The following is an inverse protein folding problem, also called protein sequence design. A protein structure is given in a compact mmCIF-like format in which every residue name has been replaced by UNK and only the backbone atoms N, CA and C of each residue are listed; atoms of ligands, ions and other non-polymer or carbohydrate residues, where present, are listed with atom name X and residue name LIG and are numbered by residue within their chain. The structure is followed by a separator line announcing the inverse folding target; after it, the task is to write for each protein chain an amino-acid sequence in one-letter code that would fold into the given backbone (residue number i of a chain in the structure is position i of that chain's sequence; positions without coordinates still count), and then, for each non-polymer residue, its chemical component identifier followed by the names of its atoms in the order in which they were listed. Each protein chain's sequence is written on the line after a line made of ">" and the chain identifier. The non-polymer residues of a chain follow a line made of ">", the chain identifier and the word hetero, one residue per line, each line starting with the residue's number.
data_IF_731765170482
#
_entry.id   IF_731765170482
#
_cell.length_a   1.000
_cell.length_b   1.000
_cell.length_c   1.000
_cell.angle_alpha   90.00
_cell.angle_beta   90.00
_cell.angle_gamma   90.00
#
_symmetry.space_group_name_H-M   'P 1'
#
loop_
_entity.id
_entity.type
_entity.pdbx_description
1 polymer ?
#
# COMPACT_ATOMS: atom_id res chain seq x y z
N UNK A 1 -38.03 0.42 -13.03
CA UNK A 1 -37.40 0.59 -11.69
C UNK A 1 -37.35 -0.92 -11.20
N UNK A 2 -35.38 -0.98 -11.31
CA UNK A 2 -34.97 -2.31 -11.05
C UNK A 2 -35.08 -2.29 -9.12
N UNK A 3 -36.51 -3.96 -9.28
CA UNK A 3 -36.35 -4.26 -7.76
C UNK A 3 -34.86 -4.15 -6.56
N UNK A 4 -35.39 -3.78 -5.15
CA UNK A 4 -34.28 -3.99 -4.38
C UNK A 4 -33.74 -5.06 -4.22
N UNK A 5 -34.70 -6.30 -4.82
CA UNK A 5 -34.05 -7.68 -4.45
C UNK A 5 -32.99 -8.14 -5.84
N UNK A 6 -33.33 -7.14 -6.46
CA UNK A 6 -32.57 -7.64 -7.84
C UNK A 6 -31.10 -6.48 -7.64
N UNK A 7 -31.03 -5.74 -7.12
CA UNK A 7 -29.64 -4.52 -7.03
C UNK A 7 -29.25 -5.60 -5.87
N UNK A 8 -29.46 -5.74 -4.91
CA UNK A 8 -29.05 -6.77 -3.67
C UNK A 8 -28.45 -8.05 -4.18
N UNK A 9 -29.15 -9.15 -4.89
CA UNK A 9 -28.36 -10.01 -6.03
C UNK A 9 -27.28 -9.63 -6.76
N UNK A 10 -27.14 -8.22 -7.51
CA UNK A 10 -26.20 -8.31 -8.46
C UNK A 10 -24.96 -7.33 -7.28
N UNK A 11 -25.30 -6.72 -6.59
CA UNK A 11 -24.21 -6.48 -5.39
C UNK A 11 -23.42 -7.65 -4.61
N UNK A 12 -24.33 -8.82 -4.22
CA UNK A 12 -23.94 -9.95 -3.42
C UNK A 12 -22.88 -10.97 -4.93
N UNK A 13 -23.10 -10.96 -6.07
CA UNK A 13 -22.18 -11.40 -7.67
C UNK A 13 -21.20 -10.62 -7.50
N UNK A 14 -21.09 -9.11 -7.57
CA UNK A 14 -19.96 -8.15 -7.61
C UNK A 14 -18.65 -8.70 -6.42
N UNK A 15 -19.46 -8.84 -5.03
CA UNK A 15 -18.68 -9.29 -3.62
C UNK A 15 -17.83 -10.24 -3.94
N UNK A 16 -18.68 -11.02 -4.30
CA UNK A 16 -18.27 -12.67 -5.03
C UNK A 16 -17.06 -12.48 -5.73
N UNK A 17 -17.55 -12.18 -6.82
CA UNK A 17 -16.48 -11.88 -7.76
C UNK A 17 -15.02 -11.23 -7.07
N UNK A 18 -14.97 -10.28 -6.48
CA UNK A 18 -13.87 -9.17 -6.49
C UNK A 18 -13.31 -10.14 -5.32
N UNK A 19 -14.05 -11.08 -4.36
CA UNK A 19 -13.73 -11.84 -3.29
C UNK A 19 -12.34 -13.04 -4.19
N UNK A 20 -13.24 -13.83 -5.10
CA UNK A 20 -12.26 -14.21 -6.12
C UNK A 20 -11.08 -13.86 -6.78
N UNK A 21 -11.22 -12.93 -6.92
CA UNK A 21 -10.21 -11.97 -7.52
C UNK A 21 -9.09 -12.19 -6.83
N UNK A 22 -9.70 -11.15 -5.98
CA UNK A 22 -8.53 -11.18 -4.42
C UNK A 22 -7.99 -12.32 -3.86
N UNK A 23 -8.55 -13.47 -3.74
CA UNK A 23 -7.91 -15.00 -3.65
C UNK A 23 -7.34 -15.12 -4.18
N UNK A 24 -7.20 -15.45 -5.66
CA UNK A 24 -6.29 -15.83 -6.46
C UNK A 24 -5.12 -14.77 -6.32
N UNK A 25 -5.11 -14.08 -6.49
CA UNK A 25 -4.44 -12.44 -6.13
C UNK A 25 -3.46 -13.24 -5.21
N UNK A 26 -4.19 -13.27 -3.81
CA UNK A 26 -3.48 -13.68 -2.56
C UNK A 26 -2.35 -15.02 -3.05
N UNK A 27 -3.06 -15.91 -3.58
CA UNK A 27 -2.23 -17.12 -4.28
C UNK A 27 -0.74 -17.47 -4.88
N UNK A 28 -1.19 -15.99 -5.77
CA UNK A 28 -0.09 -15.28 -6.63
C UNK A 28 1.18 -14.81 -5.84
N UNK A 29 0.31 -14.44 -4.47
CA UNK A 29 1.47 -13.82 -4.05
C UNK A 29 1.84 -12.81 -4.61
N UNK A 30 1.13 -11.79 -5.37
CA UNK A 30 1.10 -10.76 -6.17
C UNK A 30 0.95 -9.61 -5.70
N UNK A 31 1.92 -8.55 -5.61
CA UNK A 31 2.02 -7.43 -4.80
C UNK A 31 0.86 -6.52 -5.32
N UNK A 32 0.02 -5.81 -4.54
CA UNK A 32 -0.44 -4.50 -5.15
C UNK A 32 -0.18 -3.19 -5.35
N UNK A 33 -0.76 -2.45 -5.93
CA UNK A 33 0.14 -1.38 -6.27
C UNK A 33 0.44 -0.51 -5.14
N UNK A 34 -0.44 -0.33 -4.01
CA UNK A 34 -0.09 0.29 -2.56
C UNK A 34 1.01 -0.70 -1.96
N UNK A 35 1.33 -1.97 -1.70
CA UNK A 35 1.89 -2.66 -1.31
C UNK A 35 3.61 -1.97 -2.03
N UNK A 36 3.30 -1.96 -3.96
CA UNK A 36 4.87 -1.28 -4.39
C UNK A 36 4.71 0.15 -3.64
N UNK A 37 3.88 1.00 -3.94
CA UNK A 37 4.03 2.14 -3.47
C UNK A 37 4.89 2.77 -1.91
N UNK A 38 3.89 1.57 -1.02
CA UNK A 38 4.62 1.45 -0.05
C UNK A 38 6.07 1.14 0.71
N UNK A 39 6.52 0.50 -0.05
CA UNK A 39 8.05 -0.19 -0.45
C UNK A 39 8.65 0.96 -0.94
N UNK A 40 8.38 1.47 -2.32
CA UNK A 40 9.30 2.47 -3.09
C UNK A 40 9.10 3.41 -2.11
N UNK A 41 8.28 3.78 -1.33
CA UNK A 41 8.47 5.03 -0.26
C UNK A 41 9.45 5.11 0.85
N UNK A 42 9.18 3.89 1.50
CA UNK A 42 10.29 3.44 2.66
C UNK A 42 11.48 3.32 2.39
N UNK A 43 11.88 3.06 0.88
CA UNK A 43 13.34 2.63 0.49
C UNK A 43 13.57 4.14 0.06
N UNK A 44 13.05 4.94 -0.33
CA UNK A 44 13.14 6.44 -0.69
C UNK A 44 13.76 7.05 0.38
N UNK A 45 12.92 7.24 1.58
CA UNK A 45 13.25 8.13 3.09
C UNK A 45 14.77 7.61 3.30
N UNK A 46 14.43 5.65 3.54
CA UNK A 46 15.78 5.31 3.90
C UNK A 46 17.08 5.24 3.59
N UNK A 47 17.09 5.53 2.09
CA UNK A 47 17.78 5.97 1.07
C UNK A 47 18.57 7.37 1.72
N UNK A 48 17.58 8.30 1.21
CA UNK A 48 18.01 9.80 1.54
C UNK A 48 18.38 9.87 2.93
N UNK A 49 18.05 9.22 4.51
CA UNK A 49 18.65 9.36 5.61
C UNK A 49 19.68 9.20 5.64
N UNK A 50 20.23 7.74 5.00
CA UNK A 50 21.21 6.88 5.09
C UNK A 50 22.24 7.78 4.48
N UNK A 51 22.33 8.57 3.34
CA UNK A 51 23.14 9.37 2.51
C UNK A 51 23.40 10.66 3.14
N UNK A 52 22.82 10.92 3.92
CA UNK A 52 22.87 12.44 4.31
C UNK A 52 22.47 13.98 3.49
N UNK A 53 21.85 12.89 2.28
CA UNK A 53 21.17 14.30 1.61
C UNK A 53 19.72 14.56 1.55
N UNK A 54 19.88 16.01 2.32
CA UNK A 54 18.72 16.40 2.50
C UNK A 54 18.25 17.28 1.89
N UNK A 55 18.64 18.04 0.51
CA UNK A 55 18.67 18.59 -0.40
C UNK A 55 17.55 17.30 -1.54
N UNK A 56 18.22 16.11 -1.48
CA UNK A 56 17.40 15.47 -2.13
C UNK A 56 16.10 14.60 -1.87
N UNK A 57 15.49 14.65 -0.61
CA UNK A 57 14.69 14.76 0.29
C UNK A 57 13.59 15.80 -0.19
N UNK A 58 14.27 16.65 0.09
CA UNK A 58 13.30 18.30 -0.25
C UNK A 58 13.07 18.52 -1.44
N UNK A 59 13.86 17.95 -2.49
CA UNK A 59 13.36 17.99 -3.66
C UNK A 59 12.46 17.12 -4.00
N UNK A 60 12.40 15.72 -3.69
CA UNK A 60 11.80 14.48 -3.81
C UNK A 60 10.01 14.96 -3.45
N UNK A 61 9.84 15.89 -1.77
CA UNK A 61 8.81 16.22 -1.54
C UNK A 61 7.99 17.37 -2.11
N UNK A 62 8.77 18.24 -2.90
CA UNK A 62 8.26 19.22 -4.03
C UNK A 62 8.17 18.71 -4.63
N UNK A 63 8.67 17.47 -5.35
CA UNK A 63 8.03 17.35 -6.40
C UNK A 63 6.80 16.57 -6.20
N UNK A 64 6.47 15.91 -5.28
CA UNK A 64 5.46 15.24 -4.77
C UNK A 64 4.07 15.84 -4.68
N UNK A 65 4.50 17.51 -4.24
CA UNK A 65 3.41 18.31 -3.62
C UNK A 65 3.22 18.84 -5.16
N UNK A 66 3.55 19.15 -6.01
CA UNK A 66 3.66 19.72 -7.27
C UNK A 66 2.82 18.82 -8.12
N UNK A 67 2.83 17.30 -7.91
CA UNK A 67 2.24 16.36 -8.48
C UNK A 67 0.85 16.00 -7.67
N UNK A 68 0.93 16.66 -6.29
CA UNK A 68 -0.98 16.42 -5.75
C UNK A 68 -1.75 17.81 -6.33
N UNK A 69 -1.07 19.11 -6.10
CA UNK A 69 -1.13 20.41 -6.52
C UNK A 69 -1.97 20.22 -8.39
N UNK A 70 -1.52 19.34 -8.80
CA UNK A 70 -1.54 19.12 -10.37
C UNK A 70 -3.05 18.42 -10.73
N UNK A 71 -3.17 17.23 -9.19
CA UNK A 71 -4.17 16.87 -9.13
C UNK A 71 -5.65 17.67 -8.74
N UNK A 72 -5.45 19.06 -8.20
CA UNK A 72 -6.42 19.30 -7.41
C UNK A 72 -6.40 19.43 -6.10
N UNK A 73 -5.10 18.91 -5.47
CA UNK A 73 -4.77 18.60 -4.01
C UNK A 73 -4.54 19.84 -3.12
N UNK A 74 -4.53 20.53 -2.04
CA UNK A 74 -4.24 21.58 -1.71
C UNK A 74 -2.85 21.08 -1.16
N UNK A 75 -1.58 21.98 -1.17
CA UNK A 75 -0.20 21.61 -0.93
C UNK A 75 0.03 21.57 0.22
N UNK A 76 -0.48 22.93 1.54
CA UNK A 76 0.14 23.16 3.03
C UNK A 76 -0.69 21.52 3.24
N UNK A 77 -1.90 20.58 3.24
CA UNK A 77 -2.49 20.14 3.58
C UNK A 77 -1.90 18.61 3.33
N UNK A 78 -1.56 18.44 2.10
CA UNK A 78 -0.72 17.36 1.27
C UNK A 78 1.02 17.63 2.19
N UNK A 79 1.58 18.55 2.57
CA UNK A 79 2.78 18.21 3.06
C UNK A 79 2.23 17.97 4.60
N UNK A 80 1.39 18.22 5.36
CA UNK A 80 1.05 17.91 6.59
C UNK A 80 1.08 16.39 6.45
N UNK A 81 -0.02 15.35 5.47
CA UNK A 81 0.47 13.72 5.22
C UNK A 81 1.67 13.43 5.21
N UNK A 82 2.04 13.79 4.17
CA UNK A 82 3.48 13.19 3.43
C UNK A 82 4.74 13.52 5.27
N UNK A 83 4.68 14.63 5.85
CA UNK A 83 5.19 15.06 7.23
C UNK A 83 4.86 13.92 8.18
N UNK A 84 3.23 13.41 8.30
CA UNK A 84 3.12 12.45 9.19
C UNK A 84 3.72 11.08 8.38
N UNK A 85 3.33 10.83 7.46
CA UNK A 85 3.88 9.53 6.77
C UNK A 85 5.20 9.44 7.11
N UNK A 86 6.46 10.15 6.88
CA UNK A 86 7.94 10.32 7.11
C UNK A 86 8.29 10.10 8.50
N UNK A 87 7.39 10.81 9.34
CA UNK A 87 7.61 10.54 10.78
C UNK A 87 7.42 9.31 11.03
N UNK A 88 6.06 8.41 10.29
CA UNK A 88 5.08 7.05 11.29
C UNK A 88 6.61 6.14 10.52
N UNK A 89 7.76 6.39 9.29
CA UNK A 89 8.29 5.34 9.09
C UNK A 89 9.97 5.65 8.95
N UNK A 90 10.16 6.81 9.82
CA UNK A 90 11.24 7.15 10.68
C UNK A 90 11.41 7.10 12.34
N UNK A 91 10.21 7.16 12.65
CA UNK A 91 10.26 6.98 14.22
C UNK A 91 9.94 5.72 14.96
N UNK A 92 9.17 5.34 14.31
CA UNK A 92 8.52 3.71 14.57
C UNK A 92 8.71 3.12 13.79
N UNK A 93 9.17 1.65 14.42
CA UNK A 93 9.64 0.43 13.67
C UNK A 93 8.65 -0.23 13.32
N UNK A 94 8.58 0.69 11.60
CA UNK A 94 7.22 0.23 11.02
C UNK A 94 7.84 -1.27 10.52
N UNK A 95 7.39 -2.50 11.25
CA UNK A 95 7.15 -3.66 10.39
C UNK A 95 5.90 -3.84 9.35
N UNK A 96 6.01 -3.68 8.22
CA UNK A 96 4.96 -3.83 7.15
C UNK A 96 4.47 -5.03 7.86
N UNK A 97 2.88 -4.85 7.89
CA UNK A 97 1.99 -5.19 8.39
C UNK A 97 2.10 -6.82 7.90
N UNK A 98 2.81 -7.56 8.47
CA UNK A 98 3.00 -9.00 7.19
C UNK A 98 1.37 -9.67 7.38
N UNK A 99 1.80 -9.59 5.86
CA UNK A 99 0.51 -10.44 4.91
C UNK A 99 0.34 -12.23 5.59
N UNK A 100 -0.77 -12.42 6.54
CA UNK A 100 -0.84 -13.90 6.98
C UNK A 100 -0.66 -15.11 5.99
N UNK A 101 -0.90 -14.49 4.96
CA UNK A 101 -1.12 -15.10 3.56
C UNK A 101 0.64 -15.51 3.17
N UNK A 102 1.36 -14.60 3.37
CA UNK A 102 2.84 -14.49 3.29
C UNK A 102 3.88 -15.14 4.01
N UNK A 103 3.05 -15.25 5.54
CA UNK A 103 4.00 -16.48 6.14
C UNK A 103 3.85 -17.79 5.82
N UNK A 104 5.67 -18.09 5.60
CA UNK A 104 5.14 -19.22 5.30
C UNK A 104 4.54 -20.47 6.57
N UNK A 105 3.75 -21.68 6.45
CA UNK A 105 3.25 -22.49 7.56
C UNK A 105 5.06 -23.16 7.47
N UNK A 106 5.50 -22.84 8.42
CA UNK A 106 6.41 -23.66 9.22
C UNK A 106 5.33 -25.14 9.56
N UNK A 107 5.26 -25.94 8.96
CA UNK A 107 4.25 -27.06 9.26
C UNK A 107 3.87 -27.92 7.77
N UNK A 108 3.91 -27.50 6.58
CA UNK A 108 3.51 -28.93 5.93
C UNK A 108 4.71 -29.06 4.96
N UNK A 109 5.58 -29.54 4.97
CA UNK A 109 6.69 -30.40 4.61
C UNK A 109 7.05 -31.23 5.72
N UNK A 110 6.02 -32.12 5.51
CA UNK A 110 6.11 -33.61 5.80
C UNK A 110 5.50 -34.61 4.94
N UNK A 111 6.15 -35.11 3.96
CA UNK A 111 5.46 -36.25 2.97
C UNK A 111 6.10 -37.35 4.02
N UNK A 112 5.93 -38.18 4.27
CA UNK A 112 6.43 -39.69 4.63
C UNK A 112 6.87 -39.93 3.56
N UNK A 113 8.36 -39.95 2.99
CA UNK A 113 9.13 -41.44 2.85
C UNK A 113 10.47 -42.24 4.12
#
# INVERSE_FOLDING_TARGET
>A
MVSNKQQAERLRKQRERQKEYRDRLRAERKPTRDDVARVFLHFMIAKAMRSGNQDGMEKLIDMLLDGLAAQGFDKDASLDVIDDLIDRYTKRGWDFRRKVHLVPHEGADDPEQ
#
